data_IF_382865527878
#
_entry.id   IF_382865527878
#
_cell.length_a   1.000
_cell.length_b   1.000
_cell.length_c   1.000
_cell.angle_alpha   90.00
_cell.angle_beta   90.00
_cell.angle_gamma   90.00
#
_symmetry.space_group_name_H-M   'P 1'
#
loop_
_entity.id
_entity.type
_entity.pdbx_description
1 polymer ?
#
# COMPACT_ATOMS: atom_id res chain seq x y z
N UNK A 1 11.23 -10.15 -13.34
CA UNK A 1 12.13 -8.90 -13.02
C UNK A 1 11.27 -8.93 -11.87
N UNK A 2 12.14 -8.76 -10.69
CA UNK A 2 11.47 -8.23 -9.18
C UNK A 2 11.44 -6.35 -9.33
N UNK A 3 10.04 -6.50 -9.02
CA UNK A 3 9.86 -4.91 -8.43
C UNK A 3 11.20 -4.64 -7.11
N UNK A 4 11.99 -3.33 -7.46
CA UNK A 4 12.48 -3.19 -6.07
C UNK A 4 12.11 -2.55 -4.98
N UNK A 5 11.42 -3.21 -4.18
CA UNK A 5 10.57 -2.53 -2.53
C UNK A 5 11.38 -2.23 -2.19
N UNK A 6 11.48 -0.81 -1.65
CA UNK A 6 12.48 -0.28 -0.53
C UNK A 6 12.30 -1.01 0.87
N UNK A 7 14.08 -1.96 1.04
CA UNK A 7 14.18 -2.49 2.25
C UNK A 7 15.13 -1.17 2.95
N UNK A 8 14.18 -0.88 4.42
CA UNK A 8 15.16 0.02 5.22
C UNK A 8 15.38 -0.52 6.59
N UNK A 9 15.65 -2.10 6.91
CA UNK A 9 15.70 -2.98 7.41
C UNK A 9 14.53 -3.59 8.31
N UNK A 10 13.30 -3.02 8.50
CA UNK A 10 12.15 -3.03 8.46
C UNK A 10 11.57 -4.45 8.04
N UNK A 11 12.28 -5.49 7.52
CA UNK A 11 11.92 -6.76 7.34
C UNK A 11 12.38 -8.13 8.02
N UNK A 12 13.68 -7.45 8.67
CA UNK A 12 14.90 -8.67 9.97
C UNK A 12 13.17 -9.48 10.56
N UNK A 13 12.34 -9.27 10.79
CA UNK A 13 10.95 -9.87 11.67
C UNK A 13 9.94 -10.49 10.16
N UNK A 14 9.86 -9.92 8.96
CA UNK A 14 8.72 -9.88 8.56
C UNK A 14 8.65 -11.49 7.57
N UNK A 15 7.26 -12.25 7.34
CA UNK A 15 7.46 -13.00 6.85
C UNK A 15 7.83 -13.29 5.12
N UNK A 16 8.94 -14.38 4.75
CA UNK A 16 9.45 -13.89 3.43
C UNK A 16 8.66 -14.19 2.80
N UNK A 17 7.25 -14.52 2.29
CA UNK A 17 6.20 -14.85 2.00
C UNK A 17 5.58 -13.26 1.79
N UNK A 18 5.09 -12.61 2.94
CA UNK A 18 4.76 -11.29 2.47
C UNK A 18 5.87 -10.28 2.09
N UNK A 19 7.02 -10.40 2.28
CA UNK A 19 7.99 -9.96 1.36
C UNK A 19 7.91 -9.63 -0.23
N UNK A 20 8.11 -10.84 -0.51
CA UNK A 20 8.15 -11.33 -2.07
C UNK A 20 7.02 -11.29 -2.61
N UNK A 21 5.59 -11.25 -1.69
CA UNK A 21 4.30 -10.52 -2.04
C UNK A 21 4.62 -8.94 -2.26
N UNK A 22 5.22 -7.99 -2.03
CA UNK A 22 5.42 -6.91 -1.43
C UNK A 22 5.88 -6.27 -2.80
N UNK A 23 7.26 -7.19 -2.77
CA UNK A 23 8.40 -7.23 -4.19
C UNK A 23 7.62 -7.28 -5.59
N UNK A 24 6.67 -8.23 -5.61
CA UNK A 24 6.21 -8.39 -7.05
C UNK A 24 5.01 -7.69 -7.19
N UNK A 25 4.48 -6.28 -6.54
CA UNK A 25 3.66 -5.67 -6.92
C UNK A 25 4.01 -4.74 -7.89
N UNK A 26 3.25 -4.30 -8.76
CA UNK A 26 3.54 -3.28 -10.19
C UNK A 26 2.26 -2.37 -10.20
N UNK A 27 2.20 -1.41 -10.61
CA UNK A 27 1.30 -0.61 -10.66
C UNK A 27 0.76 -0.50 -12.22
N UNK A 28 -0.85 -0.74 -11.56
CA UNK A 28 -1.18 -1.25 -12.64
C UNK A 28 -1.87 -0.24 -13.73
N UNK A 29 -1.11 1.37 -13.90
CA UNK A 29 -0.90 2.15 -15.26
C UNK A 29 0.19 2.09 -15.78
N UNK A 30 1.38 1.44 -14.66
CA UNK A 30 2.57 1.47 -15.68
C UNK A 30 2.85 0.29 -15.02
N UNK A 31 2.73 -1.00 -15.46
CA UNK A 31 3.30 -2.42 -15.33
C UNK A 31 4.67 -2.28 -15.09
N UNK A 32 5.73 -1.56 -15.58
CA UNK A 32 7.44 -1.73 -15.60
C UNK A 32 7.50 -1.32 -13.78
N UNK A 33 6.55 -0.06 -13.67
CA UNK A 33 7.07 0.51 -12.00
C UNK A 33 6.70 -0.51 -10.80
N UNK A 34 7.27 -0.20 -10.09
CA UNK A 34 6.52 -0.66 -8.93
C UNK A 34 5.60 0.04 -7.94
N UNK A 35 5.28 -0.33 -7.36
CA UNK A 35 4.15 -0.10 -6.01
C UNK A 35 4.84 0.80 -4.79
N UNK A 36 5.93 0.19 -5.14
CA UNK A 36 6.76 0.59 -4.07
C UNK A 36 7.25 -0.70 -2.53
N UNK A 37 7.50 -0.54 -1.72
CA UNK A 37 7.89 -1.42 -0.46
C UNK A 37 7.20 -1.44 0.88
N UNK A 38 7.31 -2.26 1.67
CA UNK A 38 6.46 -2.05 2.96
C UNK A 38 6.74 -0.84 3.57
N UNK A 39 8.11 -0.30 3.03
CA UNK A 39 8.19 1.00 4.04
C UNK A 39 7.21 2.37 3.30
N UNK A 40 6.67 2.33 1.91
CA UNK A 40 6.12 3.38 1.43
C UNK A 40 4.26 2.90 1.60
N UNK A 41 3.84 1.96 2.69
CA UNK A 41 2.93 0.96 2.17
C UNK A 41 1.84 1.53 3.94
N UNK A 42 0.93 1.89 3.81
CA UNK A 42 0.05 2.29 5.11
C UNK A 42 -0.94 0.98 5.08
N UNK A 43 -2.15 0.89 5.70
CA UNK A 43 -2.62 0.15 6.27
C UNK A 43 -4.08 0.94 6.38
N UNK A 44 -5.11 1.08 5.17
CA UNK A 44 -5.91 1.81 4.70
C UNK A 44 -7.49 0.55 4.45
N UNK A 45 -8.14 0.17 5.59
CA UNK A 45 -8.78 -1.14 5.53
C UNK A 45 -10.36 -0.70 5.10
N UNK A 46 -10.67 0.84 5.54
CA UNK A 46 -12.16 1.16 5.11
C UNK A 46 -12.01 2.17 3.63
N UNK A 47 -13.16 1.68 2.88
CA UNK A 47 -13.16 2.04 1.64
C UNK A 47 -14.58 2.85 1.71
N UNK A 48 -14.47 3.88 0.86
CA UNK A 48 -15.64 4.76 0.97
C UNK A 48 -15.57 5.25 -1.12
N UNK A 49 -16.87 4.82 -1.06
CA UNK A 49 -17.61 5.14 -2.80
C UNK A 49 -18.17 6.75 -2.61
N UNK A 50 -17.94 7.83 -3.03
CA UNK A 50 -18.31 9.17 -3.10
C UNK A 50 -18.61 9.64 -4.61
N UNK A 51 -19.08 10.23 -5.54
CA UNK A 51 -19.44 10.84 -6.60
C UNK A 51 -18.45 9.97 -7.50
N UNK A 52 -18.39 8.46 -7.68
CA UNK A 52 -18.03 7.97 -8.60
C UNK A 52 -16.29 7.79 -8.45
N UNK A 53 -15.61 8.34 -7.29
CA UNK A 53 -14.52 8.75 -6.64
C UNK A 53 -14.39 7.45 -5.29
N UNK A 54 -13.25 6.95 -5.52
CA UNK A 54 -12.51 5.48 -4.70
C UNK A 54 -11.75 6.39 -3.78
N UNK A 55 -12.55 6.43 -2.18
CA UNK A 55 -11.75 7.23 -1.00
C UNK A 55 -10.95 5.74 -0.10
N UNK A 56 -10.30 5.77 0.94
CA UNK A 56 -9.79 5.07 1.75
C UNK A 56 -9.34 5.67 2.94
N UNK A 57 -9.56 5.31 4.16
CA UNK A 57 -9.11 5.38 5.22
C UNK A 57 -8.34 4.88 6.00
N UNK A 58 -6.75 5.92 6.20
CA UNK A 58 -5.90 5.32 7.41
C UNK A 58 -6.16 4.48 8.18
N UNK A 59 -5.95 3.26 8.57
CA UNK A 59 -5.87 2.84 9.87
C UNK A 59 -5.13 2.32 10.34
N UNK A 60 -3.61 2.35 9.59
CA UNK A 60 -2.59 2.19 9.86
C UNK A 60 -1.93 2.78 11.43
N UNK A 61 -1.87 1.90 12.50
CA UNK A 61 -1.47 2.57 14.04
C UNK A 61 0.03 2.12 14.54
N UNK A 62 1.09 1.28 13.24
CA UNK A 62 2.05 0.94 13.47
C UNK A 62 2.94 2.25 13.44
N UNK A 63 4.09 2.06 14.29
CA UNK A 63 4.82 3.11 14.02
C UNK A 63 5.77 3.78 13.06
N UNK A 64 6.07 4.96 12.94
CA UNK A 64 6.66 5.03 11.57
C UNK A 64 8.02 4.25 11.46
N UNK A 65 9.01 4.51 12.69
CA UNK A 65 10.05 4.25 12.86
C UNK A 65 9.90 2.36 13.09
N UNK A 66 10.64 1.82 12.46
CA UNK A 66 12.06 2.08 11.67
C UNK A 66 11.42 2.62 10.40
N UNK A 67 10.21 2.57 9.86
CA UNK A 67 9.59 2.88 8.16
C UNK A 67 10.26 3.70 8.04
N UNK A 68 10.84 4.90 8.31
CA UNK A 68 10.95 6.06 7.82
C UNK A 68 10.56 7.03 6.96
N UNK A 69 8.66 6.90 6.95
CA UNK A 69 8.20 7.01 6.34
C UNK A 69 7.05 8.11 6.55
N UNK A 70 6.72 9.21 6.17
CA UNK A 70 5.81 10.10 6.75
C UNK A 70 4.94 10.07 7.51
N UNK A 71 4.56 10.21 9.03
CA UNK A 71 3.15 10.24 9.59
C UNK A 71 1.93 10.41 8.44
N UNK A 72 1.33 9.14 9.00
CA UNK A 72 0.06 9.69 8.73
C UNK A 72 -1.07 9.56 9.59
N UNK A 73 -1.79 10.11 9.90
CA UNK A 73 -3.01 10.12 11.51
C UNK A 73 -4.17 8.89 10.97
N UNK A 74 -4.39 8.33 11.36
CA UNK A 74 -5.31 7.15 12.00
C UNK A 74 -6.53 8.29 11.11
N UNK A 75 -7.78 7.89 10.37
CA UNK A 75 -8.85 8.50 9.87
C UNK A 75 -8.57 9.24 8.78
N UNK A 76 -7.52 9.68 8.27
CA UNK A 76 -6.98 10.31 7.31
C UNK A 76 -7.60 9.21 6.06
N UNK A 77 -8.67 10.49 5.14
CA UNK A 77 -9.30 10.10 3.77
C UNK A 77 -8.08 10.50 2.91
N UNK A 78 -7.88 9.35 1.72
CA UNK A 78 -6.95 9.81 0.87
C UNK A 78 -7.71 9.06 -0.48
N UNK A 79 -7.86 10.48 -1.71
CA UNK A 79 -8.83 9.61 -2.93
C UNK A 79 -8.30 8.91 -3.47
N UNK A 80 -8.16 7.78 -4.09
CA UNK A 80 -7.34 6.64 -5.16
C UNK A 80 -7.96 6.57 -6.48
N UNK A 81 -7.34 6.97 -6.62
CA UNK A 81 -7.54 7.17 -8.94
C UNK A 81 -7.72 6.08 -8.84
N UNK A 82 -8.78 5.77 -9.71
CA UNK A 82 -9.20 4.01 -10.43
C UNK A 82 -8.36 3.65 -11.43
N UNK A 83 -7.69 4.08 -12.04
CA UNK A 83 -6.10 3.21 -12.56
C UNK A 83 -5.15 3.60 -11.63
N UNK A 84 -5.26 3.28 -10.21
CA UNK A 84 -4.39 3.27 -9.01
C UNK A 84 -4.98 1.89 -8.34
N UNK A 85 -5.98 1.99 -8.44
CA UNK A 85 -7.01 0.52 -7.50
C UNK A 85 -6.27 -0.72 -8.06
N UNK A 86 -5.42 -1.75 -7.61
CA UNK A 86 -5.03 -2.97 -7.72
C UNK A 86 -6.26 -4.00 -7.58
N UNK A 87 -7.01 -4.57 -8.42
CA UNK A 87 -7.66 -5.85 -8.19
C UNK A 87 -7.69 -7.04 -8.99
N UNK A 88 -6.23 -7.28 -8.87
CA UNK A 88 -5.38 -8.91 -9.60
C UNK A 88 -4.89 -9.50 -8.36
N UNK A 89 -4.59 -8.75 -7.07
CA UNK A 89 -4.15 -9.11 -6.49
C UNK A 89 -4.28 -8.27 -5.06
N UNK A 90 -5.12 -9.33 -4.13
CA UNK A 90 -5.11 -9.14 -2.71
C UNK A 90 -3.86 -9.23 -1.22
N UNK A 91 -4.00 -8.56 -0.51
CA UNK A 91 -3.29 -8.82 0.34
C UNK A 91 -3.33 -9.41 1.47
N UNK A 92 -2.58 -10.93 1.22
CA UNK A 92 -2.53 -12.12 2.35
C UNK A 92 -2.74 -11.60 3.62
N UNK A 93 -2.74 -10.44 4.61
CA UNK A 93 -2.91 -10.11 5.66
C UNK A 93 -4.49 -9.86 5.97
N UNK A 94 -4.90 -9.92 5.22
CA UNK A 94 -6.27 -8.89 4.86
C UNK A 94 -6.73 -7.53 5.26
N UNK A 95 -5.69 -7.01 5.16
CA UNK A 95 -5.57 -4.96 5.40
C UNK A 95 -5.63 -4.89 4.10
N UNK A 96 -6.26 -3.74 4.01
CA UNK A 96 -5.92 -3.24 2.93
C UNK A 96 -4.91 -2.24 2.76
N UNK A 97 -4.16 -1.71 1.71
CA UNK A 97 -2.89 -1.31 1.72
C UNK A 97 -2.82 0.02 0.58
N UNK A 98 -2.69 0.83 1.07
CA UNK A 98 -2.12 2.26 0.33
C UNK A 98 -1.10 2.30 -0.17
N UNK A 99 -0.44 2.63 -1.15
CA UNK A 99 1.39 2.95 -1.68
C UNK A 99 0.89 4.71 -1.31
N UNK A 100 2.07 5.02 -0.81
CA UNK A 100 1.91 6.51 -0.87
C UNK A 100 3.43 6.68 -1.43
N UNK A 101 3.68 8.26 -2.30
CA UNK A 101 5.36 8.75 -1.89
C UNK A 101 5.14 9.75 -0.61
N UNK A 102 5.81 10.58 -1.04
CA UNK A 102 6.46 11.01 0.34
C UNK A 102 5.48 12.91 0.53
N UNK A 103 4.89 13.34 -0.75
CA UNK A 103 4.08 14.09 -1.18
C UNK A 103 2.30 13.33 -1.11
N UNK A 104 2.02 12.13 -0.41
CA UNK A 104 0.90 11.39 -0.36
C UNK A 104 0.59 11.01 -1.81
N UNK A 105 1.08 11.54 -3.12
CA UNK A 105 1.06 10.64 -4.35
C UNK A 105 0.71 9.35 -4.12
N UNK A 106 -0.62 8.79 -4.58
CA UNK A 106 -0.79 7.00 -4.97
C UNK A 106 -0.08 6.28 -6.00
N UNK A 107 0.05 5.58 -5.36
CA UNK A 107 1.38 4.78 -6.49
C UNK A 107 0.79 2.87 -7.12
N UNK A 108 -0.48 2.85 -5.64
CA UNK A 108 -0.86 1.42 -5.70
C UNK A 108 -2.42 1.81 -4.39
N UNK A 109 -3.16 1.42 -4.79
CA UNK A 109 -4.33 0.31 -3.64
C UNK A 109 -4.52 -0.78 -4.16
N UNK A 110 -4.32 -1.74 -2.75
CA UNK A 110 -4.66 -3.02 -2.70
C UNK A 110 -5.63 -3.08 -1.78
N UNK A 111 -6.78 -3.80 -2.42
CA UNK A 111 -7.75 -4.45 -1.51
C UNK A 111 -7.59 -5.25 -0.25
N UNK A 112 -8.11 -5.22 0.97
CA UNK A 112 -7.78 -6.52 1.52
C UNK A 112 -8.62 -7.25 1.03
N UNK A 113 -7.26 -8.13 1.61
CA UNK A 113 -7.67 -9.87 0.89
C UNK A 113 -7.82 -10.89 1.90
N UNK A 114 -9.02 -11.01 1.80
CA UNK A 114 -9.51 -12.13 2.33
C UNK A 114 -9.57 -13.46 1.06
N UNK A 115 -9.31 -15.09 1.21
CA UNK A 115 -9.47 -15.82 -0.29
C UNK A 115 -10.68 -16.00 -0.46
#
# INVERSE_FOLDING_TARGET
MSASARDLGQWGAVDPALRQWYEALMQPDVPTASCCGEADAYFADEIHVRDGKTYVTITDDRPDEPRGRPHIDTGTEIEVPAHKLKWDKGNPTGHGIIFLSRNRYVFCYVQPGGA
#
